data_IF_381237506428
#
_entry.id   IF_381237506428
#
_cell.length_a   1.000
_cell.length_b   1.000
_cell.length_c   1.000
_cell.angle_alpha   90.00
_cell.angle_beta   90.00
_cell.angle_gamma   90.00
#
_symmetry.space_group_name_H-M   'P 1'
#
loop_
_entity.id
_entity.type
_entity.pdbx_description
1 polymer ?
#
# COMPACT_ATOMS: atom_id res chain seq x y z
N UNK A 1 9.97 50.68 -46.17
CA UNK A 1 8.73 49.63 -45.40
C UNK A 1 9.16 48.14 -45.48
N UNK A 2 9.75 47.66 -43.88
CA UNK A 2 10.51 46.62 -44.04
C UNK A 2 9.68 45.83 -42.60
N UNK A 3 9.71 44.63 -43.60
CA UNK A 3 8.52 43.66 -42.38
C UNK A 3 9.34 42.38 -41.68
N UNK A 4 9.91 42.66 -40.60
CA UNK A 4 10.62 41.86 -39.76
C UNK A 4 9.60 40.94 -38.81
N UNK A 5 10.03 39.43 -39.55
CA UNK A 5 9.50 38.46 -39.33
C UNK A 5 9.77 38.37 -37.89
N UNK A 6 9.24 37.61 -37.08
CA UNK A 6 9.25 37.61 -35.71
C UNK A 6 9.28 36.01 -35.55
N UNK A 7 10.54 34.92 -35.64
CA UNK A 7 10.50 33.42 -35.76
C UNK A 7 9.85 33.48 -33.76
N UNK A 8 8.60 32.79 -33.78
CA UNK A 8 8.13 32.12 -32.51
C UNK A 8 8.78 30.88 -31.91
N UNK A 9 9.61 30.91 -31.13
CA UNK A 9 10.76 29.97 -30.35
C UNK A 9 8.98 28.88 -29.42
N UNK A 10 8.67 28.03 -30.03
CA UNK A 10 8.33 26.40 -29.27
C UNK A 10 9.13 26.41 -27.89
N UNK A 11 8.75 26.80 -26.97
CA UNK A 11 9.70 26.06 -25.49
C UNK A 11 8.80 24.68 -25.29
N UNK A 12 9.67 24.14 -24.88
CA UNK A 12 9.20 22.51 -24.55
C UNK A 12 7.80 22.74 -23.55
N UNK A 13 6.85 22.11 -23.68
CA UNK A 13 5.28 21.83 -23.36
C UNK A 13 5.92 21.81 -21.49
N UNK A 14 4.93 22.42 -20.50
CA UNK A 14 4.98 22.89 -19.34
C UNK A 14 4.68 21.19 -18.42
N UNK A 15 5.91 20.48 -18.29
CA UNK A 15 5.65 19.43 -17.85
C UNK A 15 4.83 19.90 -16.49
N UNK A 16 3.37 18.93 -16.60
CA UNK A 16 2.38 19.24 -15.22
C UNK A 16 2.88 19.26 -13.69
N UNK A 17 2.98 20.03 -13.35
CA UNK A 17 4.14 19.85 -12.14
C UNK A 17 3.01 19.46 -10.68
N UNK A 18 1.74 18.83 -11.32
CA UNK A 18 0.71 18.31 -10.12
C UNK A 18 1.09 16.30 -10.31
N UNK A 19 1.89 16.20 -11.50
CA UNK A 19 2.41 14.64 -11.60
C UNK A 19 4.00 14.72 -10.93
N UNK A 20 4.49 16.07 -10.70
CA UNK A 20 5.59 15.56 -10.34
C UNK A 20 5.93 16.06 -8.98
N UNK A 21 4.88 16.43 -7.80
CA UNK A 21 4.40 16.51 -6.24
C UNK A 21 3.91 15.56 -6.12
N UNK A 22 2.86 14.39 -6.44
CA UNK A 22 2.14 13.71 -6.33
C UNK A 22 3.37 12.29 -6.25
N UNK A 23 4.84 12.36 -7.17
CA UNK A 23 5.76 11.18 -7.34
C UNK A 23 6.48 11.61 -6.17
N UNK A 24 6.56 12.66 -5.39
CA UNK A 24 7.40 12.53 -4.18
C UNK A 24 6.62 12.39 -3.06
N UNK A 25 5.55 12.42 -2.68
CA UNK A 25 4.78 12.00 -1.82
C UNK A 25 4.82 10.56 -1.59
N UNK A 26 4.67 9.18 -2.29
CA UNK A 26 4.49 8.10 -2.06
C UNK A 26 5.92 7.09 -1.27
N UNK A 27 6.67 7.94 -0.90
CA UNK A 27 8.25 7.44 -0.42
C UNK A 27 9.35 6.38 -1.46
N UNK A 28 9.45 7.03 -2.93
CA UNK A 28 9.92 6.98 -3.48
C UNK A 28 10.72 8.14 -3.74
N UNK A 29 12.36 8.12 -4.60
CA UNK A 29 13.08 8.92 -5.42
C UNK A 29 12.42 10.05 -5.57
N UNK A 30 12.17 11.54 -5.65
CA UNK A 30 11.31 12.56 -6.36
C UNK A 30 11.70 12.34 -7.88
N UNK A 31 12.89 11.49 -8.67
CA UNK A 31 12.67 11.84 -10.00
C UNK A 31 12.37 10.12 -10.67
N UNK A 32 11.62 9.33 -9.57
CA UNK A 32 11.90 7.86 -9.49
C UNK A 32 10.29 8.07 -10.83
N UNK A 33 10.51 7.53 -11.60
CA UNK A 33 9.50 7.31 -12.60
C UNK A 33 9.28 5.68 -12.84
N UNK A 34 10.22 4.93 -12.87
CA UNK A 34 9.89 3.88 -13.00
C UNK A 34 10.39 2.89 -12.07
N UNK A 35 9.19 1.97 -11.32
CA UNK A 35 9.89 0.77 -10.35
C UNK A 35 8.94 -0.62 -10.69
N UNK A 36 10.43 -1.39 -10.31
CA UNK A 36 10.33 -2.75 -10.54
C UNK A 36 9.72 -3.64 -9.41
N UNK A 37 9.04 -4.53 -9.74
CA UNK A 37 8.19 -5.45 -8.60
C UNK A 37 9.01 -6.70 -8.87
N UNK A 38 9.67 -6.94 -7.34
CA UNK A 38 10.57 -8.59 -7.07
C UNK A 38 9.41 -9.38 -6.42
N UNK A 39 8.79 -10.62 -6.93
CA UNK A 39 7.61 -11.15 -6.32
C UNK A 39 5.94 -10.87 -6.40
N UNK A 40 5.64 -9.88 -7.68
CA UNK A 40 4.79 -9.31 -8.03
C UNK A 40 3.22 -9.92 -8.10
N UNK A 41 3.66 -11.63 -7.84
CA UNK A 41 1.95 -12.12 -8.23
C UNK A 41 1.56 -12.52 -7.01
N UNK A 42 2.21 -11.76 -5.65
CA UNK A 42 1.70 -11.66 -4.32
C UNK A 42 0.36 -10.99 -4.50
N UNK A 43 -0.51 -11.29 -3.47
CA UNK A 43 -1.84 -10.47 -3.44
C UNK A 43 -1.74 -8.94 -3.32
N UNK A 44 -0.97 -8.58 -1.64
CA UNK A 44 -0.68 -7.61 -1.63
C UNK A 44 0.34 -6.60 -2.08
N UNK A 45 1.31 -7.33 -3.19
CA UNK A 45 2.59 -6.79 -4.06
C UNK A 45 1.73 -6.32 -5.52
N UNK A 46 0.83 -6.68 -6.17
CA UNK A 46 0.48 -6.82 -7.26
C UNK A 46 -0.70 -5.76 -7.01
N UNK A 47 -1.22 -5.54 -5.75
CA UNK A 47 -2.29 -4.28 -5.83
C UNK A 47 -1.29 -3.31 -5.60
N UNK A 48 -0.75 -3.12 -5.33
CA UNK A 48 0.45 -2.01 -5.07
C UNK A 48 1.28 -1.81 -6.28
N UNK A 49 1.39 -2.60 -7.43
CA UNK A 49 1.60 -2.56 -8.48
C UNK A 49 0.57 -1.76 -9.52
N UNK A 50 -0.42 -2.46 -9.63
CA UNK A 50 -1.64 -2.02 -9.82
C UNK A 50 -2.23 -0.61 -9.63
N UNK A 51 -1.64 -0.04 -8.30
CA UNK A 51 -2.15 1.25 -8.14
C UNK A 51 -0.85 2.23 -8.55
N UNK A 52 0.22 1.88 -8.43
CA UNK A 52 1.45 2.37 -8.96
C UNK A 52 1.54 2.56 -10.62
N UNK A 53 0.72 1.76 -11.00
CA UNK A 53 0.73 2.05 -12.59
C UNK A 53 -0.80 3.34 -13.02
N UNK A 54 -1.53 2.85 -11.85
CA UNK A 54 -2.72 3.96 -12.10
C UNK A 54 -2.40 5.55 -11.84
N UNK A 55 -1.44 5.59 -11.12
CA UNK A 55 -0.74 6.80 -10.92
C UNK A 55 0.18 7.37 -11.93
N UNK A 56 0.68 6.50 -12.84
CA UNK A 56 1.51 7.09 -13.90
C UNK A 56 2.76 6.63 -13.63
N UNK A 57 3.12 5.59 -12.79
CA UNK A 57 4.29 4.91 -13.17
C UNK A 57 4.55 3.93 -14.09
N UNK A 58 5.88 3.64 -14.85
CA UNK A 58 6.11 2.86 -15.73
C UNK A 58 6.18 1.83 -14.45
N UNK A 59 5.28 0.68 -14.36
CA UNK A 59 5.55 -0.74 -13.78
C UNK A 59 6.42 -1.60 -14.54
N UNK A 60 6.93 -2.31 -13.97
CA UNK A 60 7.60 -3.88 -14.19
C UNK A 60 7.31 -4.95 -13.17
N UNK A 61 7.91 -6.15 -13.48
CA UNK A 61 7.81 -7.29 -12.01
C UNK A 61 8.26 -8.67 -12.57
N UNK A 62 8.49 -8.68 -11.88
CA UNK A 62 8.81 -10.74 -11.96
C UNK A 62 8.41 -11.40 -10.53
N UNK A 63 7.81 -12.54 -11.38
CA UNK A 63 7.68 -13.60 -10.42
C UNK A 63 7.89 -15.04 -10.54
N UNK A 64 8.48 -15.64 -9.63
CA UNK A 64 8.70 -17.17 -9.64
C UNK A 64 8.07 -18.21 -10.94
N UNK A 65 6.32 -17.76 -10.45
CA UNK A 65 5.49 -18.88 -11.23
C UNK A 65 4.68 -17.57 -12.20
N UNK A 66 4.17 -18.24 -13.12
CA UNK A 66 2.93 -17.77 -13.86
C UNK A 66 1.29 -17.66 -13.49
N UNK A 67 0.47 -17.34 -12.87
CA UNK A 67 -0.72 -17.19 -12.06
C UNK A 67 -1.67 -16.34 -12.92
N UNK A 68 -3.04 -16.54 -12.51
CA UNK A 68 -3.84 -15.43 -12.68
C UNK A 68 -3.88 -14.36 -12.34
N UNK A 69 -2.92 -13.98 -11.23
CA UNK A 69 -3.02 -12.61 -11.22
C UNK A 69 -1.70 -11.88 -12.17
N UNK A 70 -0.51 -12.50 -12.51
CA UNK A 70 0.21 -12.38 -12.92
C UNK A 70 -0.06 -11.84 -14.37
N UNK A 71 -1.02 -12.97 -15.27
CA UNK A 71 -1.30 -12.63 -16.50
C UNK A 71 -2.82 -11.18 -15.98
N UNK A 72 -3.48 -10.89 -15.09
CA UNK A 72 -3.97 -10.13 -14.96
C UNK A 72 -3.17 -8.87 -15.15
N UNK A 73 -2.01 -8.68 -14.49
CA UNK A 73 -0.77 -7.55 -14.21
C UNK A 73 -0.53 -7.59 -15.63
N UNK A 74 -0.48 -8.07 -16.58
CA UNK A 74 -0.19 -7.97 -18.10
C UNK A 74 -0.86 -7.68 -19.13
N UNK A 75 -2.21 -8.02 -18.61
CA UNK A 75 -3.37 -7.40 -18.92
C UNK A 75 -3.88 -5.86 -19.06
N UNK A 76 -3.26 -5.25 -17.92
CA UNK A 76 -3.31 -3.61 -17.40
C UNK A 76 -2.17 -2.95 -17.87
N UNK A 77 -1.12 -3.93 -18.82
CA UNK A 77 0.16 -3.22 -19.66
C UNK A 77 1.53 -3.10 -18.23
N UNK A 78 1.26 -4.19 -17.81
CA UNK A 78 2.43 -3.99 -16.83
C UNK A 78 3.49 -5.35 -17.23
N UNK A 79 4.66 -4.88 -17.35
CA UNK A 79 5.77 -5.66 -17.98
C UNK A 79 6.06 -7.02 -16.89
N UNK A 80 5.77 -8.20 -16.65
CA UNK A 80 5.59 -9.40 -15.89
C UNK A 80 6.14 -10.35 -16.23
N UNK A 81 7.59 -10.53 -16.11
CA UNK A 81 8.56 -11.63 -16.27
C UNK A 81 8.26 -12.81 -15.55
N UNK A 82 8.14 -14.04 -15.59
CA UNK A 82 8.44 -15.46 -14.84
C UNK A 82 10.03 -15.63 -14.38
N UNK A 83 10.01 -16.46 -13.48
CA UNK A 83 11.47 -16.27 -12.84
C UNK A 83 12.32 -14.86 -11.75
N UNK A 84 12.74 -14.91 -12.31
CA UNK A 84 14.39 -14.13 -11.70
C UNK A 84 15.54 -14.01 -12.73
N UNK A 85 15.63 -12.92 -12.82
CA UNK A 85 17.01 -12.83 -13.62
C UNK A 85 17.51 -11.00 -13.30
N UNK A 86 18.32 -10.96 -13.12
CA UNK A 86 19.34 -9.60 -12.32
C UNK A 86 18.90 -8.35 -13.76
N UNK A 87 18.87 -9.04 -14.98
CA UNK A 87 19.00 -7.59 -16.00
C UNK A 87 17.57 -7.31 -16.12
N UNK A 88 16.52 -7.84 -15.29
CA UNK A 88 15.27 -7.48 -15.76
C UNK A 88 15.28 -5.91 -14.59
N UNK A 89 16.22 -5.62 -13.82
CA UNK A 89 15.98 -4.41 -12.68
C UNK A 89 16.88 -3.35 -13.40
N UNK A 90 17.17 -3.41 -15.05
CA UNK A 90 17.62 -2.45 -15.80
C UNK A 90 16.61 -1.85 -16.25
N UNK A 91 17.13 0.04 -16.16
CA UNK A 91 15.93 1.37 -16.28
C UNK A 91 15.39 1.00 -15.24
N UNK A 92 15.28 0.67 -13.83
CA UNK A 92 13.76 1.33 -13.16
C UNK A 92 14.79 1.91 -12.10
N UNK A 93 13.75 2.59 -11.41
CA UNK A 93 14.61 3.80 -10.60
C UNK A 93 14.44 3.27 -8.99
N UNK A 94 13.81 2.42 -8.84
CA UNK A 94 14.00 1.60 -7.31
C UNK A 94 12.95 0.51 -7.72
N UNK A 95 13.40 -0.76 -6.59
CA UNK A 95 12.63 -1.87 -6.77
C UNK A 95 11.82 -2.20 -5.49
N UNK A 96 10.66 -2.51 -5.50
CA UNK A 96 9.73 -3.10 -4.51
C UNK A 96 10.13 -4.53 -4.25
N UNK A 97 10.50 -4.96 -3.23
CA UNK A 97 9.99 -6.21 -2.53
C UNK A 97 9.35 -7.28 -2.12
N UNK A 98 8.30 -8.00 -1.99
CA UNK A 98 8.25 -8.63 -1.39
C UNK A 98 8.78 -9.23 -0.13
N UNK A 99 8.29 -10.04 1.23
CA UNK A 99 8.98 -10.61 2.01
C UNK A 99 9.32 -11.68 1.98
N UNK A 100 8.78 -12.70 0.73
CA UNK A 100 8.63 -13.83 0.61
C UNK A 100 10.03 -14.36 -0.13
N UNK A 101 10.76 -13.04 -0.73
CA UNK A 101 11.64 -12.93 -1.81
C UNK A 101 13.00 -13.01 -0.94
N UNK A 102 13.91 -13.79 -1.05
CA UNK A 102 15.36 -13.72 -0.38
C UNK A 102 16.08 -12.53 -0.50
N UNK A 103 17.02 -12.40 -0.01
CA UNK A 103 18.07 -11.34 0.35
C UNK A 103 19.04 -11.26 -1.02
N UNK A 104 19.62 -12.77 -1.21
CA UNK A 104 20.29 -13.94 -2.15
C UNK A 104 19.34 -13.24 -3.78
N UNK A 105 18.34 -13.01 -3.96
CA UNK A 105 17.55 -13.59 -5.38
C UNK A 105 18.56 -12.35 -5.69
N UNK A 106 18.60 -12.47 -6.97
CA UNK A 106 19.32 -12.16 -8.29
C UNK A 106 19.27 -10.57 -8.76
N UNK A 107 17.97 -9.94 -8.56
CA UNK A 107 17.57 -8.75 -8.78
C UNK A 107 17.45 -7.92 -7.78
N UNK A 108 17.44 -8.81 -6.37
CA UNK A 108 17.78 -7.75 -5.28
C UNK A 108 19.11 -7.38 -5.04
N UNK A 109 20.08 -8.39 -5.58
CA UNK A 109 21.45 -8.16 -5.11
C UNK A 109 22.03 -6.80 -6.45
N UNK A 110 21.46 -7.33 -7.50
CA UNK A 110 21.89 -6.55 -8.66
C UNK A 110 21.26 -5.11 -8.68
N UNK A 111 19.98 -4.69 -8.07
CA UNK A 111 19.36 -3.43 -7.31
C UNK A 111 20.37 -2.92 -6.67
N UNK A 112 20.59 -3.52 -5.78
CA UNK A 112 21.81 -3.21 -4.18
C UNK A 112 23.18 -2.74 -4.65
N UNK A 113 23.74 -3.40 -6.09
CA UNK A 113 24.83 -3.10 -6.77
C UNK A 113 25.09 -2.01 -7.51
N UNK A 114 23.75 -1.38 -8.11
CA UNK A 114 23.51 -0.64 -8.56
C UNK A 114 23.26 0.83 -7.80
N UNK A 115 23.46 0.62 -6.60
CA UNK A 115 22.96 1.87 -5.94
C UNK A 115 20.97 1.98 -5.86
N UNK A 116 20.27 1.55 -6.41
CA UNK A 116 18.88 1.09 -6.42
C UNK A 116 18.27 0.88 -5.22
N UNK A 117 17.07 2.28 -4.82
CA UNK A 117 16.06 1.88 -3.26
C UNK A 117 15.83 0.60 -3.56
N UNK A 118 16.04 -0.17 -2.97
CA UNK A 118 15.29 -1.38 -2.14
C UNK A 118 13.75 -1.44 -1.42
N UNK A 119 13.19 -1.64 -1.66
CA UNK A 119 11.97 -0.96 -0.27
C UNK A 119 11.34 -2.14 -0.23
N UNK A 120 10.54 -2.52 0.89
CA UNK A 120 10.00 -3.36 1.35
C UNK A 120 8.55 -2.98 0.55
N UNK A 121 7.40 -3.89 0.91
CA UNK A 121 6.19 -4.19 0.56
C UNK A 121 5.32 -3.22 1.29
N UNK A 122 5.49 -2.90 2.18
CA UNK A 122 5.08 -2.05 3.59
C UNK A 122 5.47 -1.43 3.37
N UNK A 123 6.80 -0.26 3.16
CA UNK A 123 6.97 0.76 3.24
C UNK A 123 6.26 1.17 2.09
N UNK A 124 6.58 0.46 0.91
CA UNK A 124 5.88 1.26 -0.22
C UNK A 124 4.06 1.58 0.09
N UNK A 125 3.63 0.51 0.77
CA UNK A 125 2.31 0.51 0.84
C UNK A 125 2.11 2.19 1.45
N UNK A 126 2.85 2.00 3.20
CA UNK A 126 2.73 3.36 3.77
C UNK A 126 3.25 4.18 3.07
N UNK A 127 4.10 4.59 2.08
CA UNK A 127 4.10 5.46 1.22
C UNK A 127 2.93 6.25 0.58
N UNK A 128 2.45 4.97 -0.24
CA UNK A 128 1.23 5.76 -1.06
C UNK A 128 -0.51 6.06 0.16
N UNK A 129 -0.42 5.44 1.26
CA UNK A 129 -1.06 5.83 2.18
C UNK A 129 -0.61 7.28 2.67
N UNK A 130 0.40 7.41 3.07
CA UNK A 130 0.66 9.07 3.91
C UNK A 130 -0.12 10.48 2.34
N UNK A 131 -0.07 9.86 1.74
CA UNK A 131 -0.68 11.36 0.66
C UNK A 131 -2.08 11.23 0.76
N UNK A 132 -2.98 10.19 1.41
CA UNK A 132 -4.31 9.58 0.94
C UNK A 132 -5.35 10.16 2.66
N UNK A 133 -6.44 10.50 2.96
CA UNK A 133 -6.92 10.38 3.50
C UNK A 133 -7.58 8.69 4.12
N UNK A 134 -6.38 7.91 4.94
CA UNK A 134 -5.81 6.44 4.91
C UNK A 134 -7.50 5.90 5.95
N UNK A 135 -7.98 4.93 5.46
CA UNK A 135 -8.96 3.95 6.64
C UNK A 135 -7.74 2.29 6.60
N UNK A 136 -7.15 2.22 8.10
CA UNK A 136 -6.64 0.85 8.11
C UNK A 136 -6.97 -0.30 8.75
N UNK A 137 -7.40 -1.41 8.48
CA UNK A 137 -7.81 -2.22 9.22
C UNK A 137 -7.44 -3.05 9.55
N UNK A 138 -7.30 -3.86 10.57
CA UNK A 138 -5.75 -4.61 11.10
C UNK A 138 -6.63 -5.46 12.45
N UNK A 139 -6.48 -6.56 12.84
CA UNK A 139 -6.76 -7.31 13.57
C UNK A 139 -6.65 -8.80 13.03
N UNK A 140 -6.66 -9.74 14.23
CA UNK A 140 -6.28 -11.20 14.07
C UNK A 140 -7.65 -12.20 13.03
N UNK A 141 -8.88 -11.77 13.15
CA UNK A 141 -10.25 -12.12 11.77
C UNK A 141 -10.74 -10.84 11.65
N UNK A 142 -11.22 -11.12 10.17
CA UNK A 142 -12.00 -10.06 9.75
C UNK A 142 -12.10 -8.65 9.08
N UNK A 143 -10.86 -8.80 8.82
CA UNK A 143 -9.62 -7.84 8.30
C UNK A 143 -10.32 -7.23 6.87
N UNK A 144 -9.85 -8.88 5.73
CA UNK A 144 -10.59 -8.64 4.52
C UNK A 144 -12.23 -8.04 3.91
N UNK A 145 -12.94 -8.64 5.35
CA UNK A 145 -14.55 -8.64 5.25
C UNK A 145 -14.96 -6.97 5.47
N UNK A 146 -14.05 -6.59 6.69
CA UNK A 146 -14.28 -4.92 7.23
C UNK A 146 -13.95 -4.41 6.10
N UNK A 147 -12.68 -4.57 5.44
CA UNK A 147 -11.80 -3.24 4.48
C UNK A 147 -12.39 -3.55 3.16
N UNK A 148 -13.38 -4.60 2.72
CA UNK A 148 -14.14 -4.51 1.84
C UNK A 148 -15.47 -3.83 1.70
N UNK A 149 -16.10 -3.74 3.35
CA UNK A 149 -17.76 -3.29 3.18
C UNK A 149 -16.97 -1.95 3.49
N UNK A 150 -15.46 -1.10 4.19
CA UNK A 150 -15.25 -0.03 3.76
C UNK A 150 -15.38 0.71 2.68
N UNK A 151 -14.67 -0.12 2.44
CA UNK A 151 -13.93 0.25 0.46
C UNK A 151 -15.77 0.80 -0.34
N UNK A 152 -16.21 -0.84 -0.23
CA UNK A 152 -17.61 -0.79 -0.83
C UNK A 152 -18.58 0.43 -0.73
N UNK A 153 -18.58 0.83 0.49
CA UNK A 153 -19.18 1.71 0.79
C UNK A 153 -19.23 2.98 0.51
N UNK A 154 -17.87 3.41 0.55
CA UNK A 154 -17.23 4.78 0.18
C UNK A 154 -17.34 5.10 -1.47
N UNK A 155 -17.48 3.77 -2.28
CA UNK A 155 -17.62 3.99 -3.69
C UNK A 155 -18.99 4.08 -3.99
N UNK A 156 -19.98 3.73 -3.00
CA UNK A 156 -21.28 3.48 -3.32
C UNK A 156 -21.78 5.06 -2.81
N UNK A 157 -20.92 5.96 -1.91
CA UNK A 157 -21.37 7.01 -1.64
C UNK A 157 -20.59 8.15 -2.62
N UNK A 158 -20.44 7.37 -3.54
CA UNK A 158 -19.49 8.58 -4.88
C UNK A 158 -17.90 9.24 -4.50
N UNK A 159 -17.51 8.49 -3.22
CA UNK A 159 -15.83 8.86 -2.81
C UNK A 159 -14.82 8.64 -3.72
N UNK A 160 -15.47 7.69 -4.67
CA UNK A 160 -14.17 7.26 -5.40
C UNK A 160 -12.79 6.32 -4.89
N UNK A 161 -12.84 5.85 -3.73
CA UNK A 161 -11.63 5.46 -2.35
C UNK A 161 -10.80 4.62 -3.82
N UNK A 162 -9.41 4.53 -3.50
CA UNK A 162 -8.49 3.04 -3.64
C UNK A 162 -8.31 2.91 -2.33
N UNK A 163 -8.35 1.32 -2.74
CA UNK A 163 -8.35 0.40 -1.84
C UNK A 163 -7.61 -0.67 -2.10
N UNK A 164 -6.35 -1.39 -1.28
CA UNK A 164 -5.55 -2.41 -1.19
C UNK A 164 -6.14 -3.59 -0.07
N UNK A 165 -6.29 -4.95 -0.53
CA UNK A 165 -7.30 -5.50 0.41
C UNK A 165 -6.29 -7.01 0.07
N UNK A 166 -6.69 -8.12 0.94
CA UNK A 166 -5.52 -9.33 1.33
C UNK A 166 -6.75 -10.33 0.43
N UNK A 167 -7.53 -9.75 0.46
CA UNK A 167 -8.81 -10.86 -0.84
C UNK A 167 -9.64 -10.61 -1.95
N UNK A 168 -10.07 -10.83 -2.75
CA UNK A 168 -10.96 -10.72 -3.37
C UNK A 168 -11.87 -9.80 -3.00
N UNK A 169 -12.65 -8.72 -3.96
CA UNK A 169 -14.07 -7.76 -3.29
C UNK A 169 -14.35 -8.49 -4.48
N UNK A 170 -15.72 -8.85 -4.44
CA UNK A 170 -16.63 -9.33 -5.37
C UNK A 170 -17.36 -7.94 -6.15
N UNK A 171 -17.75 -7.00 -5.53
CA UNK A 171 -18.12 -5.50 -5.98
C UNK A 171 -16.97 -4.75 -6.77
N UNK A 172 -15.64 -5.17 -6.77
CA UNK A 172 -14.77 -4.83 -7.96
C UNK A 172 -14.12 -5.94 -8.81
N UNK A 173 -14.43 -6.82 -8.55
CA UNK A 173 -13.70 -8.27 -9.00
C UNK A 173 -12.37 -8.11 -8.97
N UNK A 174 -11.89 -7.33 -7.78
CA UNK A 174 -10.34 -7.54 -7.33
C UNK A 174 -10.50 -7.72 -6.20
N UNK A 175 -8.77 -7.76 -5.69
CA UNK A 175 -8.34 -6.94 -3.91
C UNK A 175 -7.98 -5.92 -4.15
N UNK A 176 -8.14 -4.91 -4.95
CA UNK A 176 -7.47 -3.92 -5.55
C UNK A 176 -8.48 -3.04 -6.42
N UNK A 177 -8.62 -1.52 -5.87
CA UNK A 177 -9.26 -0.16 -6.41
C UNK A 177 -8.16 1.03 -6.63
N UNK A 178 -8.78 1.35 -7.77
CA UNK A 178 -7.87 2.45 -8.18
C UNK A 178 -8.94 3.65 -8.38
N UNK A 179 -8.97 4.53 -7.25
CA UNK A 179 -10.17 5.13 -7.44
C UNK A 179 -9.32 6.80 -7.44
N UNK A 180 -9.61 7.86 -7.94
CA UNK A 180 -9.67 9.14 -7.85
C UNK A 180 -9.49 10.15 -6.42
N UNK A 181 -10.74 9.80 -5.91
CA UNK A 181 -10.62 10.48 -4.59
C UNK A 181 -9.89 10.67 -3.89
N UNK A 182 -10.40 11.19 -2.68
CA UNK A 182 -9.18 11.36 -1.36
C UNK A 182 -8.27 10.02 -0.76
N UNK A 183 -9.90 9.02 -0.86
CA UNK A 183 -9.82 8.30 0.40
C UNK A 183 -8.86 6.61 0.06
N UNK A 184 -8.18 5.91 0.73
CA UNK A 184 -7.70 5.09 0.35
C UNK A 184 -7.74 3.59 1.84
N UNK A 185 -8.46 3.19 1.64
CA UNK A 185 -8.61 1.73 2.22
C UNK A 185 -7.80 0.38 2.54
N UNK A 186 -6.78 0.57 3.41
CA UNK A 186 -5.73 -0.82 3.47
C UNK A 186 -6.12 -1.79 4.40
N UNK A 187 -5.98 -3.13 3.82
CA UNK A 187 -6.17 -3.83 5.15
C UNK A 187 -4.08 -4.46 5.18
N UNK A 188 -4.30 -4.09 6.93
CA UNK A 188 -3.00 -4.23 7.48
C UNK A 188 -2.77 -5.39 8.74
N UNK A 189 -1.73 -6.39 7.74
CA UNK A 189 -1.30 -7.32 8.50
C UNK A 189 -0.77 -6.91 9.62
N UNK A 190 -1.16 -7.40 11.02
CA UNK A 190 -0.34 -7.44 12.31
C UNK A 190 0.76 -7.67 12.54
N UNK A 191 0.69 -8.98 11.62
CA UNK A 191 1.82 -10.03 11.91
C UNK A 191 3.45 -8.95 11.00
N UNK A 192 2.77 -8.26 10.31
CA UNK A 192 3.89 -7.40 9.68
C UNK A 192 4.53 -6.01 10.04
N UNK A 193 5.57 -6.40 10.29
CA UNK A 193 6.51 -4.94 11.01
C UNK A 193 6.03 -4.03 10.32
N UNK A 194 5.70 -4.03 8.53
CA UNK A 194 5.41 -2.44 8.36
C UNK A 194 3.87 -1.52 8.73
N UNK A 195 3.40 -2.61 9.50
CA UNK A 195 1.83 -2.13 10.55
C UNK A 195 2.46 -0.79 10.71
N UNK A 196 3.85 -0.21 11.35
CA UNK A 196 4.16 0.40 12.28
C UNK A 196 4.69 1.88 11.05
N UNK A 197 4.64 1.51 10.14
CA UNK A 197 4.95 2.44 9.04
C UNK A 197 3.62 3.35 8.81
N UNK A 198 2.49 2.63 9.06
CA UNK A 198 1.21 3.09 8.27
C UNK A 198 0.79 4.58 9.41
N UNK A 199 0.10 5.56 8.72
CA UNK A 199 -0.27 6.54 9.54
C UNK A 199 -1.51 7.13 9.25
N UNK A 200 -2.60 6.46 9.74
CA UNK A 200 -4.15 6.84 8.97
C UNK A 200 -5.07 7.45 9.54
N UNK A 201 -5.64 7.88 9.07
CA UNK A 201 -6.62 8.87 9.38
C UNK A 201 -7.82 8.23 10.27
N UNK A 202 -7.91 7.04 10.14
CA UNK A 202 -8.77 6.12 10.78
C UNK A 202 -7.79 4.63 11.00
N UNK A 203 -8.06 4.25 12.58
CA UNK A 203 -7.69 2.46 12.66
C UNK A 203 -8.96 2.12 12.77
N UNK A 204 -8.91 0.64 12.09
CA UNK A 204 -10.36 -0.10 12.98
C UNK A 204 -9.79 -1.21 13.11
N UNK A 205 -9.65 -1.79 14.46
CA UNK A 205 -9.28 -2.71 15.32
C UNK A 205 -10.64 -3.98 15.53
N UNK A 206 -10.53 -5.23 14.66
CA UNK A 206 -11.68 -5.83 14.76
C UNK A 206 -11.65 -7.06 15.74
N UNK A 207 -10.43 -7.29 15.59
CA UNK A 207 -10.10 -8.05 17.19
C UNK A 207 -8.42 -8.19 18.02
N UNK A 208 -8.51 -9.21 18.44
CA UNK A 208 -6.99 -9.58 19.02
C UNK A 208 -7.08 -10.51 19.91
N UNK A 209 -6.88 -11.79 19.11
CA UNK A 209 -6.24 -12.91 19.85
C UNK A 209 -4.91 -13.52 19.53
N UNK A 210 -4.47 -14.69 20.56
CA UNK A 210 -2.76 -15.16 20.79
C UNK A 210 -3.07 -15.99 19.62
N UNK A 211 -2.71 -14.90 18.65
CA UNK A 211 -2.04 -15.48 16.78
C UNK A 211 -0.79 -14.91 16.32
N UNK A 212 0.34 -15.74 15.74
CA UNK A 212 1.16 -14.98 15.20
C UNK A 212 2.22 -15.29 16.39
N UNK A 213 2.58 -15.96 17.34
CA UNK A 213 3.82 -16.21 18.12
C UNK A 213 4.97 -16.82 17.99
N UNK A 214 4.59 -17.35 16.25
CA UNK A 214 6.06 -17.36 15.92
C UNK A 214 6.71 -16.36 15.49
N UNK A 215 6.55 -15.22 14.93
CA UNK A 215 6.73 -14.20 14.78
C UNK A 215 6.77 -12.79 16.01
N UNK A 216 5.91 -12.95 16.96
CA UNK A 216 5.97 -11.91 18.20
C UNK A 216 6.88 -13.02 19.20
N UNK A 217 6.59 -14.05 19.77
CA UNK A 217 7.20 -14.91 20.54
C UNK A 217 6.11 -15.12 21.60
N UNK A 218 5.48 -13.78 22.28
CA UNK A 218 4.45 -13.55 23.11
C UNK A 218 3.23 -12.97 22.83
N UNK A 219 1.90 -13.18 22.92
CA UNK A 219 1.11 -11.72 22.94
C UNK A 219 1.00 -10.53 23.46
N UNK A 220 1.27 -10.53 24.88
CA UNK A 220 2.10 -9.05 25.03
C UNK A 220 2.81 -8.00 24.10
N UNK A 221 3.78 -9.06 23.36
CA UNK A 221 4.54 -8.14 21.84
C UNK A 221 3.31 -7.75 20.85
N UNK A 222 2.86 -8.51 20.51
CA UNK A 222 1.59 -8.42 19.66
C UNK A 222 0.70 -6.91 20.07
N UNK A 223 0.16 -7.11 21.21
CA UNK A 223 -0.70 -6.54 22.27
C UNK A 223 -0.07 -4.48 22.16
N UNK A 224 1.29 -4.84 22.45
CA UNK A 224 2.42 -3.43 22.19
C UNK A 224 2.67 -3.21 20.60
N UNK A 225 2.45 -3.93 19.69
CA UNK A 225 2.35 -3.41 18.85
C UNK A 225 1.27 -2.72 17.74
N UNK A 226 0.19 -3.68 18.34
CA UNK A 226 -1.35 -2.76 18.31
C UNK A 226 -1.29 -1.73 18.69
N UNK A 227 -1.03 -1.48 19.95
CA UNK A 227 -0.98 -0.41 20.79
C UNK A 227 -0.20 1.01 19.90
N UNK A 228 0.68 0.52 19.82
CA UNK A 228 1.69 1.48 18.98
C UNK A 228 0.76 2.05 17.60
N UNK A 229 0.61 1.02 17.00
CA UNK A 229 0.09 1.29 15.67
C UNK A 229 -1.52 2.15 15.92
N UNK A 230 -2.23 1.83 16.95
CA UNK A 230 -3.49 2.10 17.34
C UNK A 230 -3.08 3.96 17.82
N UNK A 231 -1.76 4.78 17.92
CA UNK A 231 -1.28 5.34 18.19
C UNK A 231 -0.60 6.70 17.51
N UNK A 232 -0.85 5.40 16.10
CA UNK A 232 0.36 6.01 15.00
C UNK A 232 -1.17 6.73 13.89
N UNK A 233 -2.47 7.02 14.36
CA UNK A 233 -3.31 7.47 14.24
C UNK A 233 -3.21 9.38 13.94
N UNK A 234 -3.28 9.69 12.95
CA UNK A 234 -3.15 11.58 12.97
C UNK A 234 -4.23 12.23 14.28
N UNK A 235 -4.02 13.38 14.89
CA UNK A 235 -4.58 13.69 15.48
C UNK A 235 -6.00 14.17 15.37
N UNK A 236 -6.49 14.43 14.41
CA UNK A 236 -7.49 14.44 13.92
C UNK A 236 -8.27 13.05 13.38
N UNK A 237 -7.68 12.14 13.45
CA UNK A 237 -8.09 10.78 13.34
C UNK A 237 -9.06 10.38 14.47
N UNK A 238 -9.36 8.87 14.19
CA UNK A 238 -9.70 7.98 15.23
C UNK A 238 -9.26 6.60 14.93
N UNK A 239 -9.17 5.93 16.37
CA UNK A 239 -9.54 4.18 16.66
C UNK A 239 -10.43 3.77 16.91
N UNK A 240 -11.30 3.19 15.78
CA UNK A 240 -12.11 2.37 16.00
C UNK A 240 -11.85 0.88 16.33
N UNK A 241 -12.38 0.39 17.28
CA UNK A 241 -12.15 -0.72 18.52
C UNK A 241 -13.76 -1.63 18.67
N UNK A 242 -14.01 -2.80 18.37
CA UNK A 242 -14.68 -3.85 18.62
C UNK A 242 -14.54 -4.14 20.23
N UNK A 243 -16.07 -3.27 20.65
CA UNK A 243 -16.53 -3.60 22.07
C UNK A 243 -16.60 -4.80 22.77
N UNK A 244 -17.00 -6.13 21.69
CA UNK A 244 -17.76 -7.10 22.15
C UNK A 244 -16.03 -7.86 22.48
N UNK A 245 -14.88 -7.46 21.79
CA UNK A 245 -13.18 -7.77 22.28
C UNK A 245 -12.70 -7.58 23.44
N UNK A 246 -12.50 -8.38 24.72
CA UNK A 246 -12.12 -7.88 25.97
C UNK A 246 -10.67 -7.59 25.68
N UNK A 247 -9.73 -8.10 25.09
CA UNK A 247 -8.29 -7.80 24.65
C UNK A 247 -8.16 -6.16 23.89
N UNK A 248 -9.53 -5.76 23.39
CA UNK A 248 -8.99 -4.44 22.74
C UNK A 248 -9.74 -3.62 23.61
N UNK A 249 -10.39 -4.35 24.41
CA UNK A 249 -11.08 -3.21 25.85
C UNK A 249 -9.66 -3.01 26.37
N UNK A 250 -9.06 -3.41 27.09
CA UNK A 250 -8.27 -3.48 28.12
C UNK A 250 -7.19 -2.77 27.05
N UNK A 251 -6.93 -2.72 25.62
CA UNK A 251 -6.13 -2.30 25.20
C UNK A 251 -6.32 -0.81 24.93
N UNK A 252 -7.73 -0.11 24.69
CA UNK A 252 -8.06 1.02 24.98
C UNK A 252 -7.62 2.20 26.21
N UNK A 253 -7.05 1.56 27.45
CA UNK A 253 -6.12 2.38 28.46
C UNK A 253 -4.73 2.85 27.70
N UNK A 254 -4.19 2.06 26.68
CA UNK A 254 -3.00 2.49 26.37
C UNK A 254 -2.99 3.49 24.88
N UNK A 255 -4.27 3.61 24.75
CA UNK A 255 -4.60 4.58 22.96
C UNK A 255 -4.21 5.86 23.33
N UNK A 256 -3.68 6.95 23.41
CA UNK A 256 -4.13 8.32 23.16
C UNK A 256 -4.15 8.93 22.34
N UNK A 257 -5.57 8.31 21.27
CA UNK A 257 -5.80 9.13 20.36
C UNK A 257 -7.93 9.10 20.56
N UNK A 258 -8.61 9.75 19.98
CA UNK A 258 -9.45 9.58 20.01
C UNK A 258 -10.03 7.86 19.70
N UNK A 259 -10.80 7.60 20.41
CA UNK A 259 -11.44 6.01 20.71
C UNK A 259 -13.12 6.00 20.30
N UNK A 260 -13.47 5.58 19.46
CA UNK A 260 -14.72 4.96 18.54
C UNK A 260 -15.05 3.57 19.15
N UNK A 261 -16.09 3.10 19.91
CA UNK A 261 -16.39 1.35 19.60
C UNK A 261 -17.48 0.93 19.54
N UNK A 262 -17.62 0.19 19.10
CA UNK A 262 -18.56 -0.20 18.27
C UNK A 262 -19.19 -1.91 18.50
N UNK A 263 -20.46 -2.30 19.01
CA UNK A 263 -20.72 -3.67 19.75
C UNK A 263 -22.19 -4.19 19.31
N UNK A 264 -22.21 -5.43 20.17
CA UNK A 264 -23.82 -5.67 20.03
C UNK A 264 -24.21 -5.06 21.37
N UNK A 265 -23.54 -4.90 22.26
CA UNK A 265 -23.94 -4.49 23.52
C UNK A 265 -23.53 -3.54 23.85
N UNK A 266 -22.60 -2.22 23.15
CA UNK A 266 -22.39 -0.99 22.76
C UNK A 266 -23.43 0.46 23.03
#
# INVERSE_FOLDING_TARGET
>A
GGVTETSGSTGPAGRDRRTTDRVARHGLPPAARRVHFVGVGGIGMSGIAEMMSGLGYGVSGSDLTASAVTARLRELGIDVKTGHDARWVSGADAVVVSAAVSDDNSEVVEARRRDLPVIPRGAMLAGLARSRSTVAVTGSHGKSTTSSMVAVVLAECGLDPSAVIGARVAAFGSSTRVGQGPHFVVEADESEPSLLELTPQIAVLTNLEDEHLDHYGTFGRLQDTVARFANRVTETGAVVLCADDPELIRLRERILRRVVTYGLDD
#
